data_IF_658972204237
#
_entry.id   IF_658972204237
#
_cell.length_a   1.000
_cell.length_b   1.000
_cell.length_c   1.000
_cell.angle_alpha   90.00
_cell.angle_beta   90.00
_cell.angle_gamma   90.00
#
_symmetry.space_group_name_H-M   'P 1'
#
loop_
_entity.id
_entity.type
_entity.pdbx_description
1 polymer ?
#
# COMPACT_ATOMS: atom_id res chain seq x y z
N UNK A 1 19.19 3.54 61.01
CA UNK A 1 17.78 4.56 60.51
C UNK A 1 18.30 5.42 59.07
N UNK A 2 19.49 6.26 59.06
CA UNK A 2 20.07 6.83 57.64
C UNK A 2 20.10 5.75 56.62
N UNK A 3 20.72 4.71 56.40
CA UNK A 3 20.97 3.33 55.32
C UNK A 3 19.68 3.20 54.82
N UNK A 4 18.34 3.46 55.31
CA UNK A 4 17.18 2.95 54.73
C UNK A 4 16.28 3.67 54.27
N UNK A 5 17.03 4.79 54.22
CA UNK A 5 16.32 6.17 53.62
C UNK A 5 17.12 6.45 52.26
N UNK A 6 18.27 6.17 52.41
CA UNK A 6 19.23 6.28 51.19
C UNK A 6 19.15 4.87 49.73
N UNK A 7 18.70 3.77 50.56
CA UNK A 7 17.67 2.85 49.60
C UNK A 7 16.49 3.29 48.81
N UNK A 8 16.08 3.65 49.62
CA UNK A 8 14.36 4.00 49.11
C UNK A 8 14.51 5.32 47.72
N UNK A 9 15.46 6.12 48.18
CA UNK A 9 15.87 7.17 47.26
C UNK A 9 16.28 6.94 45.69
N UNK A 10 17.07 5.81 46.26
CA UNK A 10 17.93 5.03 44.70
C UNK A 10 16.99 4.17 44.09
N UNK A 11 16.24 3.32 44.71
CA UNK A 11 14.72 2.83 44.04
C UNK A 11 14.14 4.37 42.89
N UNK A 12 13.32 5.05 43.68
CA UNK A 12 12.68 5.74 43.41
C UNK A 12 13.23 6.70 41.94
N UNK A 13 14.28 7.13 42.31
CA UNK A 13 15.51 7.86 41.07
C UNK A 13 15.61 6.60 39.80
N UNK A 14 15.57 5.49 40.30
CA UNK A 14 16.23 4.38 39.14
C UNK A 14 14.76 4.02 38.52
N UNK A 15 13.39 3.80 38.70
CA UNK A 15 11.96 3.92 38.02
C UNK A 15 12.04 5.22 37.49
N UNK A 16 12.54 6.20 38.06
CA UNK A 16 11.86 7.45 37.46
C UNK A 16 12.77 7.09 35.69
N UNK A 17 13.80 6.90 36.07
CA UNK A 17 14.87 6.90 34.78
C UNK A 17 14.61 5.89 33.65
N UNK A 18 14.39 5.28 34.36
CA UNK A 18 14.35 3.69 33.51
C UNK A 18 12.69 4.15 32.85
N UNK A 19 11.88 4.36 33.52
CA UNK A 19 10.26 4.84 32.71
C UNK A 19 10.29 6.23 31.65
N UNK A 20 11.78 7.45 31.85
CA UNK A 20 12.03 7.69 30.53
C UNK A 20 12.38 7.18 29.60
N UNK A 21 13.33 6.82 29.96
CA UNK A 21 14.29 6.11 28.56
C UNK A 21 13.66 5.54 27.78
N UNK A 22 12.69 4.34 28.45
CA UNK A 22 11.55 3.62 27.76
C UNK A 22 10.90 4.23 26.51
N UNK A 23 10.42 5.34 27.38
CA UNK A 23 9.18 6.43 26.09
C UNK A 23 9.53 6.81 25.14
N UNK A 24 11.44 7.30 25.42
CA UNK A 24 11.87 8.28 24.53
C UNK A 24 12.22 7.38 23.32
N UNK A 25 12.71 5.81 23.52
CA UNK A 25 13.25 5.39 22.56
C UNK A 25 11.94 4.52 21.55
N UNK A 26 10.76 4.60 22.45
CA UNK A 26 9.47 3.66 21.98
C UNK A 26 8.95 4.58 20.81
N UNK A 27 8.84 6.48 21.40
CA UNK A 27 8.86 7.53 20.63
C UNK A 27 9.37 7.58 18.97
N UNK A 28 10.92 7.70 19.54
CA UNK A 28 11.86 8.14 18.40
C UNK A 28 11.80 6.62 17.37
N UNK A 29 11.06 5.47 17.99
CA UNK A 29 10.73 3.97 16.84
C UNK A 29 9.70 4.49 15.98
N UNK A 30 9.16 5.42 16.57
CA UNK A 30 7.02 5.32 16.18
C UNK A 30 7.42 6.19 15.33
N UNK A 31 8.52 7.61 15.59
CA UNK A 31 8.45 8.63 14.37
C UNK A 31 9.02 8.15 13.28
N UNK A 32 9.68 7.54 13.15
CA UNK A 32 11.13 6.76 11.98
C UNK A 32 10.07 6.00 11.36
N UNK A 33 9.05 5.40 11.85
CA UNK A 33 8.43 4.46 11.30
C UNK A 33 7.56 5.32 10.49
N UNK A 34 7.12 6.12 11.00
CA UNK A 34 5.88 7.29 10.41
C UNK A 34 6.63 8.13 9.30
N UNK A 35 8.00 8.52 9.46
CA UNK A 35 8.85 9.09 8.64
C UNK A 35 8.99 8.24 7.20
N UNK A 36 9.21 6.86 7.81
CA UNK A 36 9.32 6.18 6.10
C UNK A 36 8.07 6.08 5.83
N UNK A 37 6.60 5.75 6.39
CA UNK A 37 5.72 5.40 5.87
C UNK A 37 5.19 7.00 4.76
N UNK A 38 5.14 7.80 5.24
CA UNK A 38 5.24 9.27 4.88
C UNK A 38 5.33 9.50 3.62
N UNK A 39 7.04 9.33 3.17
CA UNK A 39 8.07 8.94 2.31
C UNK A 39 7.15 7.75 1.19
N UNK A 40 6.93 6.74 1.52
CA UNK A 40 6.14 5.98 0.77
C UNK A 40 4.77 6.82 0.19
N UNK A 41 4.04 7.07 0.96
CA UNK A 41 2.82 8.29 0.95
C UNK A 41 2.91 9.26 -0.40
N UNK A 42 3.89 10.12 -0.04
CA UNK A 42 4.26 11.17 -0.45
C UNK A 42 4.77 10.39 -2.55
N UNK A 43 5.85 9.94 -2.40
CA UNK A 43 6.28 9.10 -3.19
C UNK A 43 5.11 8.66 -4.66
N UNK A 44 3.58 7.51 -3.95
CA UNK A 44 3.00 7.26 -4.64
C UNK A 44 2.02 8.28 -5.26
N UNK A 45 2.07 8.94 -4.56
CA UNK A 45 1.03 10.44 -4.64
C UNK A 45 1.75 11.20 -5.86
N UNK A 46 3.19 11.23 -5.67
CA UNK A 46 3.69 12.02 -6.94
C UNK A 46 3.90 11.23 -7.84
N UNK A 47 3.82 9.97 -8.40
CA UNK A 47 3.55 9.17 -9.46
C UNK A 47 2.34 9.19 -10.02
N UNK A 48 1.20 8.91 -8.96
CA UNK A 48 0.03 9.07 -9.46
C UNK A 48 -0.24 10.55 -10.18
N UNK A 49 -0.15 11.61 -9.82
CA UNK A 49 -0.04 13.12 -9.93
C UNK A 49 0.45 13.35 -11.40
N UNK A 50 1.80 13.01 -11.57
CA UNK A 50 2.54 12.90 -12.98
C UNK A 50 1.37 11.73 -14.02
N UNK A 51 0.98 10.58 -13.58
CA UNK A 51 0.48 10.43 -14.54
C UNK A 51 -1.18 10.55 -15.12
N UNK A 52 -1.87 11.10 -13.87
CA UNK A 52 -2.82 12.11 -14.02
C UNK A 52 -2.44 13.15 -14.79
N UNK A 53 -1.32 13.67 -15.08
CA UNK A 53 -1.14 15.07 -16.07
C UNK A 53 -1.46 14.60 -17.40
N UNK A 54 -1.21 13.38 -17.35
CA UNK A 54 -1.33 12.89 -18.97
C UNK A 54 -2.43 13.05 -19.64
N UNK A 55 -3.67 13.64 -18.67
CA UNK A 55 -5.30 14.07 -19.73
C UNK A 55 -5.91 13.14 -20.16
N UNK A 56 -5.13 11.54 -20.51
CA UNK A 56 -5.46 10.27 -20.81
C UNK A 56 -6.56 9.73 -20.37
N UNK A 57 -7.76 9.11 -20.81
CA UNK A 57 -9.17 8.52 -19.87
C UNK A 57 -9.02 7.62 -19.52
N UNK A 58 -7.84 6.39 -20.02
CA UNK A 58 -6.98 5.28 -19.36
C UNK A 58 -6.51 5.62 -18.67
N UNK A 59 -5.44 6.04 -18.63
CA UNK A 59 -4.56 6.63 -17.61
C UNK A 59 -5.17 6.66 -16.29
N UNK A 60 -6.15 7.47 -16.37
CA UNK A 60 -7.26 8.24 -15.29
C UNK A 60 -7.37 7.16 -14.69
N UNK A 61 -8.74 6.10 -15.21
CA UNK A 61 -9.07 5.14 -14.75
C UNK A 61 -8.20 4.36 -14.15
N UNK A 62 -7.03 4.14 -14.64
CA UNK A 62 -5.94 3.24 -14.17
C UNK A 62 -5.20 3.93 -12.69
N UNK A 63 -5.15 5.45 -12.85
CA UNK A 63 -5.29 5.90 -11.56
C UNK A 63 -5.96 5.69 -10.15
N UNK A 64 -7.49 5.28 -10.76
CA UNK A 64 -8.92 5.51 -10.14
C UNK A 64 -8.48 4.02 -9.21
N UNK A 65 -8.01 3.31 -10.10
CA UNK A 65 -8.11 1.45 -10.03
C UNK A 65 -7.08 1.38 -8.73
N UNK A 66 -5.71 2.03 -9.34
CA UNK A 66 -4.60 1.60 -8.11
C UNK A 66 -5.38 2.06 -6.82
N UNK A 67 -5.58 3.69 -6.47
CA UNK A 67 -5.67 4.10 -5.35
C UNK A 67 -6.65 3.04 -5.03
N UNK A 68 -7.85 2.73 -5.83
CA UNK A 68 -8.88 1.96 -4.98
C UNK A 68 -8.73 0.39 -4.48
N UNK A 69 -7.42 -0.10 -5.18
CA UNK A 69 -7.08 -1.68 -5.63
C UNK A 69 -5.76 -1.27 -3.91
N UNK A 70 -5.03 -0.45 -3.60
CA UNK A 70 -3.78 -0.50 -2.91
C UNK A 70 -4.35 1.08 -2.00
N UNK A 71 -4.50 0.78 -0.92
CA UNK A 71 -5.14 2.27 0.04
C UNK A 71 -3.73 2.51 0.75
N UNK A 72 -3.11 1.12 1.05
CA UNK A 72 -2.04 1.60 1.89
C UNK A 72 -0.53 1.08 1.29
N UNK A 73 -0.16 2.24 1.24
CA UNK A 73 1.59 1.95 0.20
C UNK A 73 2.03 0.95 1.01
N UNK A 74 2.77 0.11 0.57
CA UNK A 74 3.92 -0.88 0.25
C UNK A 74 5.06 -0.37 -0.55
N UNK A 75 6.64 -1.29 -0.36
CA UNK A 75 7.52 -0.71 -0.69
C UNK A 75 7.44 -1.51 -2.36
N UNK A 76 6.96 -2.75 -2.44
CA UNK A 76 6.64 -3.47 -3.52
C UNK A 76 5.66 -3.18 -4.62
N UNK A 77 4.89 -2.38 -4.45
CA UNK A 77 3.87 -1.54 -4.33
C UNK A 77 4.23 -0.87 -5.51
N UNK A 78 4.98 0.21 -4.82
CA UNK A 78 5.60 1.26 -5.39
C UNK A 78 6.28 1.53 -6.38
N UNK A 79 7.51 -0.02 -6.41
CA UNK A 79 8.10 -0.68 -7.15
C UNK A 79 7.57 -0.68 -8.65
N UNK A 80 6.16 -1.72 -8.07
CA UNK A 80 5.33 -2.10 -9.47
C UNK A 80 5.11 -0.43 -10.58
N UNK A 81 4.22 0.37 -9.67
CA UNK A 81 3.62 1.65 -9.89
C UNK A 81 5.15 2.30 -10.65
N UNK A 82 5.84 2.24 -10.33
CA UNK A 82 7.68 3.20 -11.31
C UNK A 82 7.47 2.40 -11.90
N UNK A 83 7.28 1.20 -12.49
CA UNK A 83 7.50 0.26 -13.63
C UNK A 83 6.65 0.32 -14.27
N UNK A 84 5.30 0.40 -13.98
CA UNK A 84 4.04 1.01 -14.92
C UNK A 84 3.91 2.47 -15.82
N UNK A 85 4.14 3.41 -14.47
CA UNK A 85 5.07 4.85 -15.04
C UNK A 85 5.94 4.63 -16.01
N UNK A 86 6.74 4.07 -16.14
CA UNK A 86 7.58 4.08 -17.33
C UNK A 86 7.40 3.12 -18.41
N UNK A 87 6.64 2.52 -18.46
CA UNK A 87 6.06 1.66 -19.50
C UNK A 87 4.42 2.59 -20.11
N UNK A 88 4.03 3.15 -19.30
CA UNK A 88 3.15 4.42 -19.76
C UNK A 88 3.64 5.69 -20.49
N UNK A 89 4.86 6.05 -20.18
CA UNK A 89 5.73 7.04 -20.55
C UNK A 89 6.14 6.74 -21.51
N UNK A 90 6.57 5.31 -22.19
CA UNK A 90 7.10 5.03 -23.28
C UNK A 90 5.96 4.94 -24.17
N UNK A 91 4.37 4.20 -24.34
CA UNK A 91 3.57 4.25 -24.77
C UNK A 91 1.83 4.30 -24.03
N UNK A 92 1.28 5.22 -23.61
CA UNK A 92 0.52 5.92 -23.31
C UNK A 92 -0.71 4.69 -23.16
N UNK A 93 -0.82 3.70 -24.52
CA UNK A 93 -1.75 3.01 -24.35
C UNK A 93 -1.56 1.86 -23.82
N UNK A 94 -0.53 1.13 -23.07
CA UNK A 94 -0.52 0.20 -22.29
C UNK A 94 -1.23 0.94 -20.72
N UNK A 95 -1.62 1.96 -20.49
CA UNK A 95 -2.13 2.20 -19.53
C UNK A 95 -3.61 1.40 -18.98
N UNK A 96 -4.32 0.90 -20.14
CA UNK A 96 -5.67 0.34 -20.46
C UNK A 96 -5.41 -0.98 -19.78
N UNK A 97 -4.10 -2.01 -20.31
CA UNK A 97 -3.79 -2.93 -19.58
C UNK A 97 -3.82 -3.19 -18.06
N UNK A 98 -3.37 -2.04 -17.52
CA UNK A 98 -3.47 -2.74 -16.13
C UNK A 98 -4.77 -1.79 -15.15
N UNK A 99 -5.69 -1.46 -15.79
CA UNK A 99 -7.01 -1.35 -15.01
C UNK A 99 -7.73 -2.50 -14.66
N UNK A 100 -8.51 -2.17 -13.64
CA UNK A 100 -9.37 -3.63 -13.45
C UNK A 100 -10.12 -4.06 -13.97
N UNK A 101 -10.72 -3.16 -14.99
CA UNK A 101 -11.86 -3.96 -16.50
C UNK A 101 -10.75 -4.52 -17.37
N UNK A 102 -9.60 -4.52 -17.57
CA UNK A 102 -8.49 -5.58 -18.38
C UNK A 102 -8.73 -7.17 -17.48
N UNK A 103 -8.39 -6.73 -16.35
CA UNK A 103 -8.06 -7.66 -15.28
C UNK A 103 -9.02 -8.75 -15.37
N UNK A 104 -10.47 -7.88 -15.02
CA UNK A 104 -11.53 -8.97 -15.04
C UNK A 104 -11.55 -9.77 -16.73
N UNK A 105 -11.79 -8.78 -17.57
CA UNK A 105 -11.64 -9.46 -19.00
C UNK A 105 -10.85 -10.18 -19.26
N UNK A 106 -9.63 -10.19 -18.86
CA UNK A 106 -8.62 -11.86 -18.94
C UNK A 106 -9.06 -12.73 -18.14
N UNK A 107 -9.81 -12.53 -16.68
CA UNK A 107 -10.34 -13.42 -15.89
C UNK A 107 -11.26 -14.17 -16.72
N UNK A 108 -12.22 -13.85 -17.64
CA UNK A 108 -13.31 -14.04 -17.36
C UNK A 108 -12.92 -14.93 -19.34
N UNK A 109 -12.07 -14.15 -20.16
CA UNK A 109 -11.30 -14.82 -20.85
C UNK A 109 -11.17 -16.47 -20.59
N UNK A 110 -10.37 -16.08 -19.70
CA UNK A 110 -9.49 -17.43 -19.19
C UNK A 110 -10.58 -18.29 -18.94
N UNK A 111 -11.46 -18.19 -17.86
CA UNK A 111 -12.92 -18.53 -17.10
C UNK A 111 -13.63 -19.62 -18.72
N UNK A 112 -13.68 -18.53 -19.38
CA UNK A 112 -14.43 -18.97 -20.91
C UNK A 112 -13.45 -20.21 -21.27
N UNK A 113 -12.43 -19.95 -21.76
CA UNK A 113 -11.26 -21.07 -22.30
C UNK A 113 -11.37 -22.17 -21.49
N UNK A 114 -11.39 -21.84 -20.26
CA UNK A 114 -11.45 -23.25 -19.12
C UNK A 114 -13.05 -24.15 -19.00
N UNK A 115 -13.79 -23.26 -19.29
CA UNK A 115 -15.37 -24.23 -19.52
C UNK A 115 -15.23 -24.71 -21.28
N UNK A 116 -14.03 -24.76 -21.83
CA UNK A 116 -14.60 -25.45 -23.34
C UNK A 116 -14.29 -26.53 -23.59
N UNK A 117 -13.73 -27.38 -22.74
CA UNK A 117 -13.42 -29.17 -22.70
C UNK A 117 -14.21 -29.58 -22.19
N UNK A 118 -14.72 -29.40 -21.11
CA UNK A 118 -16.01 -29.72 -20.29
C UNK A 118 -17.42 -29.17 -20.13
N UNK A 119 -17.74 -29.58 -21.27
CA UNK A 119 -19.73 -28.83 -21.96
C UNK A 119 -20.54 -29.03 -19.85
N UNK A 120 -20.56 -28.01 -19.20
CA UNK A 120 -21.42 -27.45 -18.19
C UNK A 120 -21.42 -25.90 -17.75
N UNK A 121 -22.47 -25.36 -18.96
CA UNK A 121 -22.79 -24.08 -18.51
C UNK A 121 -23.47 -24.32 -17.26
N UNK A 122 -22.64 -23.73 -16.04
CA UNK A 122 -23.16 -22.92 -15.02
C UNK A 122 -23.48 -21.27 -14.91
N UNK A 123 -24.78 -22.02 -15.83
CA UNK A 123 -25.69 -21.15 -15.59
C UNK A 123 -25.90 -20.20 -14.22
N UNK A 124 -24.87 -19.14 -13.97
CA UNK A 124 -25.19 -18.12 -12.88
C UNK A 124 -26.41 -17.70 -12.89
N UNK A 125 -27.88 -18.04 -12.58
CA UNK A 125 -28.76 -17.76 -12.26
C UNK A 125 -28.69 -16.35 -11.74
N UNK A 126 -28.81 -15.21 -12.02
CA UNK A 126 -29.18 -13.74 -11.00
C UNK A 126 -30.49 -13.95 -10.31
N UNK A 127 -30.61 -14.82 -9.35
CA UNK A 127 -32.09 -14.58 -8.43
C UNK A 127 -32.24 -15.27 -7.35
N UNK A 128 -31.51 -15.80 -6.21
CA UNK A 128 -32.63 -15.79 -5.44
C UNK A 128 -31.33 -14.99 -4.10
#
# INVERSE_FOLDING_TARGET
MRLLFLSLVAVYVASIISNGLSSDANVALEIGRHEAQSKLDEEQRDILARLEAKRDAKVSEFVQDWRRAYPAVSAERLQELRLIEQKVNNDITVAADFTIAAKQKKADRLNDAIAVPFGRKFEANPGM
#
